data_IF_287480460890
#
_entry.id   IF_287480460890
#
_cell.length_a   1.000
_cell.length_b   1.000
_cell.length_c   1.000
_cell.angle_alpha   90.00
_cell.angle_beta   90.00
_cell.angle_gamma   90.00
#
_symmetry.space_group_name_H-M   'P 1'
#
loop_
_entity.id
_entity.type
_entity.pdbx_description
1 polymer ?
#
# COMPACT_ATOMS: atom_id res chain seq x y z
N UNK A 1 -27.29 -8.72 9.32
CA UNK A 1 -26.58 -8.40 10.34
C UNK A 1 -26.87 -7.00 10.82
N UNK A 2 -26.74 -6.73 12.02
CA UNK A 2 -26.51 -5.47 12.23
C UNK A 2 -25.51 -4.21 12.11
N UNK A 3 -25.65 -3.06 12.15
CA UNK A 3 -24.57 -2.10 11.43
C UNK A 3 -23.34 -2.05 11.65
N UNK A 4 -23.50 -2.67 13.36
CA UNK A 4 -22.03 -2.44 14.24
C UNK A 4 -21.33 -4.06 13.18
N UNK A 5 -22.02 -5.18 13.49
CA UNK A 5 -21.32 -5.87 12.78
C UNK A 5 -20.58 -6.06 11.60
N UNK A 6 -21.42 -5.14 10.75
CA UNK A 6 -20.81 -4.83 9.23
C UNK A 6 -19.84 -4.10 9.42
N UNK A 7 -19.39 -3.30 10.21
CA UNK A 7 -18.21 -2.46 10.60
C UNK A 7 -16.70 -3.06 11.23
N UNK A 8 -17.34 -3.72 12.10
CA UNK A 8 -16.06 -5.32 12.84
C UNK A 8 -15.69 -5.71 11.72
N UNK A 9 -16.71 -6.56 11.21
CA UNK A 9 -16.19 -7.68 9.78
C UNK A 9 -15.22 -6.79 8.80
N UNK A 10 -15.72 -5.67 8.28
CA UNK A 10 -15.06 -4.68 6.83
C UNK A 10 -13.49 -3.95 7.77
N UNK A 11 -13.59 -3.56 8.86
CA UNK A 11 -12.54 -2.99 9.53
C UNK A 11 -11.29 -4.43 9.53
N UNK A 12 -11.65 -5.39 9.96
CA UNK A 12 -10.70 -7.10 10.13
C UNK A 12 -10.51 -7.06 8.48
N UNK A 13 -11.06 -7.34 7.69
CA UNK A 13 -11.05 -7.38 6.06
C UNK A 13 -10.14 -6.77 5.89
N UNK A 14 -10.12 -5.23 6.25
CA UNK A 14 -8.97 -4.21 5.96
C UNK A 14 -7.70 -4.50 6.30
N UNK A 15 -7.47 -4.85 7.40
CA UNK A 15 -6.45 -5.24 8.10
C UNK A 15 -5.91 -6.37 7.66
N UNK A 16 -6.30 -7.66 7.68
CA UNK A 16 -6.11 -8.38 6.94
C UNK A 16 -5.49 -8.32 5.38
N UNK A 17 -6.30 -7.76 5.12
CA UNK A 17 -5.51 -7.26 3.72
C UNK A 17 -4.50 -6.60 3.85
N UNK A 18 -3.72 -5.46 4.96
CA UNK A 18 -2.43 -4.92 4.92
C UNK A 18 -1.49 -6.46 5.11
N UNK A 19 -2.11 -7.27 6.33
CA UNK A 19 -1.23 -8.45 6.66
C UNK A 19 -0.66 -9.25 5.83
N UNK A 20 -1.61 -9.53 4.66
CA UNK A 20 -2.01 -10.54 3.99
C UNK A 20 -1.12 -10.00 2.60
N UNK A 21 -1.22 -8.51 2.19
CA UNK A 21 -0.73 -8.16 1.03
C UNK A 21 0.26 -7.87 0.80
N UNK A 22 1.45 -8.67 0.48
CA UNK A 22 2.81 -8.76 0.31
C UNK A 22 3.51 -7.52 -0.32
N UNK A 23 2.75 -7.43 -1.60
CA UNK A 23 2.94 -5.59 -2.14
C UNK A 23 2.68 -4.52 -1.36
N UNK A 24 1.55 -4.65 -0.48
CA UNK A 24 1.95 -3.18 0.46
C UNK A 24 2.70 -3.06 1.30
N UNK A 25 3.11 -4.10 2.11
CA UNK A 25 3.79 -4.43 2.99
C UNK A 25 5.45 -3.73 2.31
N UNK A 26 5.87 -4.39 1.58
CA UNK A 26 7.15 -4.60 1.23
C UNK A 26 7.30 -2.58 0.47
N UNK A 27 6.24 -2.16 -0.48
CA UNK A 27 5.37 -1.10 -1.01
C UNK A 27 5.94 0.33 0.47
N UNK A 28 5.49 0.04 0.76
CA UNK A 28 5.42 0.47 2.60
C UNK A 28 6.48 0.48 3.11
N UNK A 29 7.27 -0.56 3.07
CA UNK A 29 8.88 -0.46 3.71
C UNK A 29 9.71 0.26 2.96
N UNK A 30 9.36 0.15 1.80
CA UNK A 30 10.48 0.84 0.65
C UNK A 30 10.39 2.40 1.24
N UNK A 31 8.67 2.67 1.54
CA UNK A 31 8.61 4.25 1.36
C UNK A 31 9.01 4.72 2.64
N UNK A 32 8.98 3.92 3.63
CA UNK A 32 9.56 4.73 5.24
C UNK A 32 11.20 4.45 5.28
N UNK A 33 11.78 3.84 4.75
CA UNK A 33 13.38 3.51 4.88
C UNK A 33 13.93 4.79 4.66
N UNK A 34 13.42 5.74 4.00
CA UNK A 34 13.99 6.76 3.59
C UNK A 34 13.56 8.18 4.66
N UNK A 35 12.24 8.18 5.26
CA UNK A 35 11.79 9.26 5.55
C UNK A 35 12.33 9.01 7.30
N UNK A 36 12.09 10.10 7.99
CA UNK A 36 12.87 10.31 9.43
C UNK A 36 12.21 11.49 10.33
N UNK A 37 11.17 11.12 9.99
CA UNK A 37 9.53 11.60 10.73
C UNK A 37 8.57 11.24 10.57
N UNK A 38 8.05 10.80 11.90
CA UNK A 38 6.62 10.44 11.94
C UNK A 38 5.42 11.03 10.91
N UNK A 39 5.54 12.71 11.11
CA UNK A 39 4.78 13.54 10.46
C UNK A 39 4.63 13.41 9.13
N UNK A 40 6.00 12.60 8.16
CA UNK A 40 6.21 12.81 6.86
C UNK A 40 5.61 11.52 6.88
N UNK A 41 5.54 10.55 7.67
CA UNK A 41 5.09 9.01 7.21
C UNK A 41 3.65 8.85 6.98
N UNK A 42 2.86 9.94 7.87
CA UNK A 42 1.64 9.47 8.12
C UNK A 42 1.07 10.80 7.05
N UNK A 43 1.54 11.52 6.83
CA UNK A 43 1.17 12.45 5.56
C UNK A 43 1.18 11.61 3.94
N UNK A 44 2.59 10.76 3.94
CA UNK A 44 2.08 8.96 2.57
C UNK A 44 1.33 8.42 2.87
N UNK A 45 1.24 8.11 4.20
CA UNK A 45 0.45 6.56 4.43
C UNK A 45 -1.09 7.45 3.69
N UNK A 46 -1.70 8.18 4.72
CA UNK A 46 -3.01 8.79 4.20
C UNK A 46 -3.37 9.21 3.09
N UNK A 47 -1.93 10.04 2.27
CA UNK A 47 -2.37 10.35 0.63
C UNK A 47 -2.37 9.00 0.15
N UNK A 48 -1.96 7.66 0.47
CA UNK A 48 -1.89 6.68 -0.20
C UNK A 48 -3.14 5.59 -0.27
N UNK A 49 -3.89 5.74 0.92
CA UNK A 49 -4.71 5.45 1.53
C UNK A 49 -6.33 6.70 0.67
N UNK A 50 -6.23 7.50 0.75
CA UNK A 50 -7.55 8.26 -0.02
C UNK A 50 -6.97 8.21 -1.31
N UNK A 51 -6.03 8.10 -2.21
CA UNK A 51 -6.28 7.77 -3.42
C UNK A 51 -6.17 6.07 -3.57
N UNK A 52 -6.14 5.56 -2.65
CA UNK A 52 -6.58 3.93 -2.88
C UNK A 52 -8.10 3.64 -2.85
N UNK A 53 -8.47 4.69 -2.05
CA UNK A 53 -10.33 4.42 -1.25
C UNK A 53 -10.88 4.78 -2.71
N UNK A 54 -10.40 6.35 -3.25
CA UNK A 54 -11.14 6.70 -4.31
C UNK A 54 -11.14 5.46 -5.57
N UNK A 55 -10.44 5.29 -5.91
CA UNK A 55 -10.14 3.85 -7.28
C UNK A 55 -10.82 2.45 -6.64
N UNK A 56 -10.18 2.17 -5.30
CA UNK A 56 -11.24 1.11 -5.34
C UNK A 56 -12.63 1.36 -5.15
N UNK A 57 -13.23 2.49 -4.69
CA UNK A 57 -15.04 2.61 -4.53
C UNK A 57 -15.43 2.82 -5.77
N UNK A 58 -14.59 3.67 -7.12
CA UNK A 58 -14.77 3.37 -8.36
C UNK A 58 -14.91 1.62 -9.33
N UNK A 59 -14.11 1.60 -8.86
CA UNK A 59 -13.77 -0.09 -9.14
C UNK A 59 -15.17 -0.71 -8.59
N UNK A 60 -15.36 -1.09 -7.49
CA UNK A 60 -16.28 -1.53 -6.20
C UNK A 60 -18.09 -1.17 -7.51
N UNK A 61 -18.18 0.01 -7.57
CA UNK A 61 -19.65 0.48 -7.95
C UNK A 61 -19.19 0.35 -9.49
N UNK A 62 -18.29 -0.06 -10.13
CA UNK A 62 -18.18 -0.62 -11.50
C UNK A 62 -18.28 0.04 -12.73
N UNK A 63 -17.63 1.56 -12.02
CA UNK A 63 -17.35 2.71 -13.36
C UNK A 63 -15.75 2.58 -13.88
N UNK A 64 -15.19 1.54 -13.54
CA UNK A 64 -13.71 1.66 -14.17
C UNK A 64 -13.81 -0.23 -14.44
N UNK A 65 -13.28 -0.81 -15.44
CA UNK A 65 -13.17 -2.06 -15.52
C UNK A 65 -11.87 -2.53 -15.28
N UNK A 66 -12.14 -3.73 -15.11
CA UNK A 66 -10.69 -4.05 -13.50
C UNK A 66 -10.01 -5.06 -15.29
N UNK A 67 -8.77 -4.88 -15.16
CA UNK A 67 -7.86 -6.18 -15.72
C UNK A 67 -7.16 -6.26 -14.88
N UNK A 68 -6.79 -7.37 -14.05
CA UNK A 68 -6.16 -7.88 -13.48
C UNK A 68 -4.01 -7.98 -14.05
N UNK A 69 -3.57 -8.37 -14.69
CA UNK A 69 -2.80 -8.58 -15.35
C UNK A 69 -2.14 -7.36 -15.57
N UNK A 70 -2.72 -5.83 -15.75
CA UNK A 70 -2.42 -5.06 -15.88
C UNK A 70 -2.24 -3.77 -14.83
N UNK A 71 -2.97 -4.40 -13.72
CA UNK A 71 -2.80 -3.75 -12.91
C UNK A 71 -2.03 -4.18 -11.70
N UNK A 72 -2.09 -5.44 -11.40
CA UNK A 72 -0.89 -6.36 -10.63
C UNK A 72 0.43 -5.72 -11.50
N UNK A 73 0.40 -5.74 -12.26
CA UNK A 73 1.80 -5.02 -13.06
C UNK A 73 1.94 -3.96 -13.08
N UNK A 74 1.58 -3.14 -13.14
CA UNK A 74 1.41 -1.51 -12.16
C UNK A 74 1.37 -1.81 -10.90
N UNK A 75 1.24 -2.29 -10.16
CA UNK A 75 1.63 -2.27 -8.68
C UNK A 75 2.72 -2.79 -8.43
N UNK A 76 3.25 -4.21 -9.21
CA UNK A 76 4.74 -4.27 -9.32
C UNK A 76 5.87 -2.79 -9.48
N UNK A 77 5.43 -2.10 -10.46
CA UNK A 77 6.25 -1.51 -11.53
C UNK A 77 6.36 -0.35 -10.04
N UNK A 78 4.76 -0.02 -9.82
CA UNK A 78 5.16 1.23 -8.26
C UNK A 78 6.18 0.78 -7.53
N UNK A 79 6.38 -0.37 -6.91
CA UNK A 79 7.20 -0.92 -6.02
C UNK A 79 8.88 -0.67 -6.53
N UNK A 80 8.83 -1.26 -7.46
CA UNK A 80 10.10 -0.80 -8.49
C UNK A 80 10.80 0.40 -8.40
N UNK A 81 9.79 1.45 -9.01
CA UNK A 81 9.93 2.49 -8.91
C UNK A 81 10.64 3.35 -7.68
N UNK A 82 9.80 2.92 -6.32
CA UNK A 82 9.68 3.34 -4.96
C UNK A 82 11.80 2.97 -4.84
N UNK A 83 11.49 1.79 -4.78
CA UNK A 83 13.12 0.98 -4.59
C UNK A 83 14.15 1.85 -5.21
N UNK A 84 13.65 2.28 -6.83
CA UNK A 84 15.13 2.77 -8.13
C UNK A 84 15.30 4.33 -6.88
N UNK A 85 14.32 5.09 -6.91
CA UNK A 85 13.99 6.28 -5.95
C UNK A 85 14.60 6.57 -5.06
N UNK A 86 15.06 5.25 -4.24
CA UNK A 86 16.21 5.59 -2.93
C UNK A 86 16.82 5.94 -3.45
N UNK A 87 18.14 5.16 -3.88
CA UNK A 87 19.21 5.29 -4.44
C UNK A 87 19.37 6.70 -4.78
N UNK A 88 18.78 7.61 -5.63
CA UNK A 88 18.31 9.21 -6.14
C UNK A 88 17.88 10.05 -5.17
N UNK A 89 16.96 9.97 -4.58
CA UNK A 89 16.03 10.86 -4.09
C UNK A 89 16.42 10.74 -2.09
N UNK A 90 16.65 11.74 -1.33
CA UNK A 90 17.44 11.61 -0.18
C UNK A 90 16.20 12.37 0.77
N UNK A 91 15.04 12.97 0.25
CA UNK A 91 14.34 13.51 0.90
C UNK A 91 12.83 12.78 0.60
N UNK A 92 12.25 13.29 1.37
CA UNK A 92 10.29 12.39 1.47
C UNK A 92 9.53 13.85 1.46
N UNK A 93 10.29 14.95 1.60
CA UNK A 93 9.21 16.33 1.41
C UNK A 93 7.89 15.98 0.47
N UNK A 94 8.04 15.71 -0.63
CA UNK A 94 7.30 15.85 -1.42
C UNK A 94 6.59 14.35 -2.13
N UNK A 95 6.80 13.31 -1.57
CA UNK A 95 7.04 11.98 -1.89
C UNK A 95 5.08 11.57 -1.35
N UNK A 96 4.69 12.35 -0.58
CA UNK A 96 3.07 12.05 -0.67
C UNK A 96 2.07 12.22 -1.95
N UNK A 97 2.50 13.02 -3.18
CA UNK A 97 2.30 13.27 -3.94
C UNK A 97 2.85 11.95 -5.06
N UNK A 98 3.73 11.42 -4.87
CA UNK A 98 4.34 10.38 -5.73
C UNK A 98 3.23 9.25 -5.20
N UNK A 99 2.97 8.68 -3.76
CA UNK A 99 2.42 7.43 -3.22
C UNK A 99 1.25 8.27 -3.75
N UNK A 100 0.21 9.30 -3.40
CA UNK A 100 -1.11 9.55 -3.79
C UNK A 100 -1.20 8.65 -5.02
N UNK A 101 -0.59 9.27 -5.89
CA UNK A 101 -0.15 8.85 -7.52
C UNK A 101 -0.50 7.19 -8.17
N UNK A 102 0.68 6.37 -6.99
CA UNK A 102 0.56 5.09 -6.54
C UNK A 102 -0.75 4.19 -6.40
N UNK A 103 -1.07 5.11 -5.06
CA UNK A 103 -2.10 4.11 -4.29
C UNK A 103 -3.58 4.54 -5.25
N UNK A 104 -3.99 4.77 -6.21
CA UNK A 104 -4.74 5.35 -7.36
C UNK A 104 -4.64 3.83 -8.50
N UNK A 105 -3.29 3.46 -8.42
CA UNK A 105 -2.92 2.03 -9.37
C UNK A 105 -3.36 0.91 -7.98
N UNK A 106 -3.06 1.13 -7.02
CA UNK A 106 -3.27 -0.10 -5.64
C UNK A 106 -4.75 -0.32 -5.28
N UNK A 107 -5.14 0.64 -5.67
CA UNK A 107 -6.68 0.37 -5.19
C UNK A 107 -7.44 -0.25 -6.04
N UNK A 108 -6.95 -0.55 -7.39
CA UNK A 108 -7.79 -1.01 -8.41
C UNK A 108 -7.37 -2.69 -8.41
N UNK A 109 -6.33 -2.97 -7.56
CA UNK A 109 -5.60 -4.32 -7.31
C UNK A 109 -6.46 -5.25 -6.67
N UNK A 110 -7.05 -4.30 -5.24
CA UNK A 110 -7.90 -5.11 -4.62
C UNK A 110 -9.27 -5.39 -4.93
N UNK A 111 -9.91 -4.67 -5.81
CA UNK A 111 -11.34 -4.46 -6.82
C UNK A 111 -11.51 -6.03 -7.20
N UNK A 112 -10.58 -6.41 -7.84
CA UNK A 112 -10.32 -7.85 -8.74
C UNK A 112 -10.56 -9.17 -7.08
N UNK A 113 -10.28 -8.79 -6.70
CA UNK A 113 -10.34 -9.67 -5.58
C UNK A 113 -11.90 -9.61 -4.41
N UNK A 114 -12.01 -8.33 -4.59
CA UNK A 114 -13.13 -8.39 -4.07
C UNK A 114 -14.77 -8.53 -4.94
N UNK A 115 -14.31 -8.44 -6.46
CA UNK A 115 -15.24 -9.25 -7.52
C UNK A 115 -15.66 -10.65 -7.18
N UNK A 116 -14.95 -11.24 -6.55
CA UNK A 116 -15.17 -12.95 -5.81
C UNK A 116 -15.68 -12.80 -4.79
N UNK A 117 -15.43 -11.93 -3.93
CA UNK A 117 -16.50 -12.18 -2.38
C UNK A 117 -17.69 -11.56 -2.58
N UNK A 118 -17.84 -11.00 -3.34
CA UNK A 118 -19.33 -10.16 -3.39
C UNK A 118 -19.68 -9.32 -2.22
N UNK A 119 -19.77 -8.06 -2.82
CA UNK A 119 -20.23 -7.06 -1.62
C UNK A 119 -20.98 -6.66 -1.39
N UNK A 120 -21.72 -6.86 -0.18
CA UNK A 120 -23.56 -6.43 -0.16
C UNK A 120 -23.51 -5.38 -0.88
N UNK A 121 -24.57 -4.69 -2.00
CA UNK A 121 -24.54 -3.58 -2.08
C UNK A 121 -25.47 -2.63 -0.98
N UNK A 122 -26.20 -3.49 -0.72
CA UNK A 122 -27.28 -2.73 0.59
C UNK A 122 -26.80 -1.90 0.96
N UNK A 123 -25.27 -2.08 1.98
CA UNK A 123 -24.47 -0.91 2.80
C UNK A 123 -22.95 -0.46 2.21
N UNK A 124 -23.13 -0.77 1.03
CA UNK A 124 -21.88 -0.35 0.05
C UNK A 124 -20.85 0.48 0.91
N UNK A 125 -21.41 1.83 0.82
CA UNK A 125 -20.88 2.62 1.24
C UNK A 125 -20.23 2.62 2.70
N UNK A 126 -20.46 1.97 3.76
CA UNK A 126 -20.39 1.60 5.09
C UNK A 126 -19.25 1.08 4.96
N UNK A 127 -19.46 -0.28 4.38
CA UNK A 127 -18.54 -1.13 4.27
C UNK A 127 -17.40 -0.59 3.21
N UNK A 128 -17.51 -0.08 2.23
CA UNK A 128 -16.03 0.49 2.08
C UNK A 128 -15.48 1.10 3.12
N UNK A 129 -16.42 2.19 3.54
CA UNK A 129 -15.41 3.42 4.40
C UNK A 129 -14.79 2.41 5.69
N UNK A 130 -15.69 1.45 6.83
CA UNK A 130 -15.06 0.88 7.14
C UNK A 130 -13.93 -0.17 6.69
N UNK A 131 -13.98 -0.47 5.62
CA UNK A 131 -12.38 -1.61 5.01
C UNK A 131 -11.47 -0.66 4.68
N UNK A 132 -11.49 0.81 4.13
CA UNK A 132 -10.54 1.71 4.34
C UNK A 132 -9.95 2.13 5.57
N UNK A 133 -10.98 2.53 6.45
CA UNK A 133 -10.57 2.61 8.04
C UNK A 133 -9.11 1.18 8.38
N UNK A 134 -9.56 0.21 8.43
CA UNK A 134 -8.85 -0.92 8.47
C UNK A 134 -7.90 -1.12 8.01
N UNK A 135 -7.82 -0.90 6.58
CA UNK A 135 -6.39 -0.55 5.83
C UNK A 135 -5.48 0.60 6.61
N UNK A 136 -6.10 1.86 6.78
CA UNK A 136 -5.18 2.86 7.29
C UNK A 136 -4.85 2.09 8.85
N UNK A 137 -5.36 1.58 9.16
CA UNK A 137 -4.91 1.30 10.88
C UNK A 137 -4.02 -0.19 10.61
N UNK A 138 -3.99 -0.76 9.75
CA UNK A 138 -3.02 -1.94 9.21
C UNK A 138 -1.74 -1.09 9.09
N UNK A 139 -1.46 -0.10 8.06
CA UNK A 139 -0.76 0.52 7.68
C UNK A 139 -0.04 1.21 8.66
N UNK A 140 -0.82 2.03 9.23
CA UNK A 140 -0.54 2.83 10.65
C UNK A 140 0.29 1.93 11.93
N UNK A 141 -0.38 0.63 12.08
CA UNK A 141 0.06 -0.33 13.49
C UNK A 141 1.77 -0.77 12.91
N UNK A 142 1.91 -1.32 11.21
CA UNK A 142 2.86 -1.14 10.76
C UNK A 142 4.42 -0.43 10.88
N UNK A 143 3.50 0.72 10.30
CA UNK A 143 4.91 2.25 10.44
C UNK A 143 4.78 1.81 12.44
N UNK A 144 4.38 1.94 13.26
CA UNK A 144 4.19 1.83 14.30
C UNK A 144 5.29 1.07 15.20
N UNK A 145 5.29 -0.05 14.45
CA UNK A 145 6.56 -1.10 14.73
C UNK A 145 7.91 -0.73 13.97
N UNK A 146 8.01 -0.55 12.65
CA UNK A 146 8.77 -0.82 11.78
C UNK A 146 9.78 0.86 11.82
N UNK A 147 8.92 1.86 11.77
CA UNK A 147 9.68 3.39 12.33
C UNK A 147 10.42 3.53 13.02
N UNK A 148 10.00 3.34 14.21
CA UNK A 148 10.81 3.21 15.68
C UNK A 148 11.98 2.31 15.10
N UNK A 149 11.78 1.23 15.29
CA UNK A 149 13.11 0.66 14.96
C UNK A 149 14.21 1.02 13.72
N UNK A 150 13.62 1.22 12.53
CA UNK A 150 14.41 1.89 11.82
C UNK A 150 14.88 2.79 12.19
N UNK A 151 14.46 3.63 12.63
CA UNK A 151 15.15 4.81 13.47
C UNK A 151 16.68 5.02 14.45
N UNK A 152 15.80 3.57 15.67
CA UNK A 152 17.27 3.53 16.47
C UNK A 152 18.30 2.89 15.49
N UNK A 153 18.28 2.29 14.21
CA UNK A 153 19.34 1.58 13.69
C UNK A 153 20.10 2.64 12.97
N UNK A 154 19.13 3.46 12.48
CA UNK A 154 20.02 4.82 11.61
C UNK A 154 21.03 5.06 12.23
N UNK A 155 21.19 5.34 13.47
CA UNK A 155 22.74 5.66 13.96
C UNK A 155 23.73 5.06 14.08
N UNK A 156 23.76 3.82 13.11
CA UNK A 156 24.87 2.92 12.63
C UNK A 156 25.10 2.85 11.78
N UNK A 157 26.45 2.76 11.33
CA UNK A 157 27.52 3.16 10.07
C UNK A 157 26.78 1.91 9.10
N UNK A 158 26.23 1.31 9.61
CA UNK A 158 25.88 -0.09 8.75
C UNK A 158 24.56 0.18 8.07
N UNK A 159 24.17 1.01 8.66
CA UNK A 159 22.70 1.70 8.32
C UNK A 159 22.65 1.87 6.33
N UNK A 160 24.00 2.89 6.34
CA UNK A 160 23.41 2.73 4.75
C UNK A 160 23.80 1.49 3.71
N UNK A 161 24.48 0.45 4.34
CA UNK A 161 24.71 -1.00 3.68
C UNK A 161 23.00 -1.40 3.62
N UNK A 162 22.69 -1.74 4.85
CA UNK A 162 21.33 -2.67 4.74
C UNK A 162 20.55 -1.45 4.05
N UNK A 163 20.35 0.28 3.89
CA UNK A 163 19.74 0.91 3.36
C UNK A 163 19.51 0.71 1.34
N UNK A 164 20.71 0.62 1.13
CA UNK A 164 21.21 0.20 -0.13
C UNK A 164 20.71 -1.67 -0.50
N UNK A 165 21.12 -2.14 0.24
CA UNK A 165 21.22 -3.87 -0.26
C UNK A 165 19.00 -3.83 0.22
N UNK A 166 18.41 -3.37 1.01
CA UNK A 166 17.13 -2.90 1.43
C UNK A 166 16.74 -2.67 0.11
N UNK A 167 17.12 -1.67 -0.55
CA UNK A 167 16.37 -0.87 -1.77
C UNK A 167 16.82 -2.06 -3.07
N UNK A 168 17.60 -2.68 -3.23
CA UNK A 168 18.24 -3.48 -4.30
C UNK A 168 17.38 -4.94 -3.73
N UNK A 169 17.31 -5.37 -2.80
CA UNK A 169 16.29 -6.62 -2.71
C UNK A 169 14.40 -6.08 -3.55
N UNK A 170 14.17 -4.92 -2.51
CA UNK A 170 13.05 -4.81 -3.17
C UNK A 170 13.04 -4.77 -4.38
N UNK A 171 13.72 -3.90 -4.91
CA UNK A 171 13.65 -3.70 -6.71
C UNK A 171 14.05 -4.80 -7.45
N UNK A 172 14.67 -6.36 -6.96
CA UNK A 172 14.91 -7.27 -7.23
C UNK A 172 13.30 -7.96 -7.28
N UNK A 173 12.48 -8.01 -6.64
CA UNK A 173 11.34 -8.74 -5.82
C UNK A 173 10.69 -8.29 -7.01
N UNK A 174 10.29 -6.99 -6.70
CA UNK A 174 9.10 -6.06 -7.60
C UNK A 174 9.15 -6.24 -8.97
N UNK A 175 10.80 -6.33 -9.48
CA UNK A 175 10.83 -6.76 -10.86
C UNK A 175 10.49 -8.26 -11.48
N UNK A 176 10.78 -9.34 -10.67
CA UNK A 176 10.04 -10.51 -10.51
C UNK A 176 8.55 -10.41 -10.66
N UNK A 177 8.28 -9.97 -9.79
CA UNK A 177 6.69 -9.80 -9.74
C UNK A 177 6.28 -8.90 -10.81
N UNK A 178 6.70 -8.51 -11.45
CA UNK A 178 6.40 -7.40 -12.63
C UNK A 178 6.31 -8.40 -13.74
N UNK A 179 7.52 -9.50 -14.06
CA UNK A 179 7.24 -10.45 -14.95
C UNK A 179 6.34 -11.10 -15.00
N UNK A 180 6.59 -11.78 -13.76
CA UNK A 180 5.28 -12.73 -13.51
C UNK A 180 3.87 -12.13 -13.71
N UNK A 181 3.59 -11.47 -13.32
CA UNK A 181 2.23 -10.56 -13.55
C UNK A 181 1.95 -10.25 -14.67
N UNK A 182 2.64 -9.90 -16.08
CA UNK A 182 2.67 -9.47 -17.15
C UNK A 182 2.44 -10.67 -18.17
N UNK A 183 3.10 -11.59 -18.01
CA UNK A 183 3.31 -12.73 -18.76
C UNK A 183 1.85 -13.67 -18.58
N UNK A 184 1.31 -13.76 -17.01
CA UNK A 184 0.26 -14.73 -16.47
C UNK A 184 -1.09 -14.15 -17.17
#
# INVERSE_FOLDING_TARGET
>A
MDILSIILMYVNLGLEHIITGYDHLLFLFSLIIISQRFSNVLKIVTAFTIAHSITLTLAALGYIPLYPKWVESGIALTIAYVAIENFFVKTSKWRWLLTFGFGLIHGLGFASSISQIGFDRTYSAVSLISFNVGIELGQLAVVGIVLPLLLKYRSRKEYKYFFNAASACTLIIALYWFVERIIV
#
